data_IF_466695729620
#
_entry.id   IF_466695729620
#
_cell.length_a   1.000
_cell.length_b   1.000
_cell.length_c   1.000
_cell.angle_alpha   90.00
_cell.angle_beta   90.00
_cell.angle_gamma   90.00
#
_symmetry.space_group_name_H-M   'P 1'
#
loop_
_entity.id
_entity.type
_entity.pdbx_description
1 polymer ?
#
# COMPACT_ATOMS: atom_id res chain seq x y z
N UNK A 1 -30.36 9.98 1.97
CA UNK A 1 -31.84 9.59 1.42
C UNK A 1 -31.45 7.98 1.22
N UNK A 2 -30.86 7.94 0.09
CA UNK A 2 -30.34 6.49 -0.51
C UNK A 2 -29.61 5.61 0.19
N UNK A 3 -28.68 5.96 0.97
CA UNK A 3 -27.60 5.44 2.01
C UNK A 3 -28.70 4.41 3.08
N UNK A 4 -29.40 5.41 3.91
CA UNK A 4 -30.31 4.97 4.63
C UNK A 4 -31.70 3.92 4.26
N UNK A 5 -31.75 4.50 3.08
CA UNK A 5 -32.85 3.36 2.92
C UNK A 5 -32.65 1.91 2.15
N UNK A 6 -31.26 2.13 1.65
CA UNK A 6 -30.57 0.68 1.35
C UNK A 6 -29.90 0.02 1.79
N UNK A 7 -30.04 0.92 3.30
CA UNK A 7 -28.45 0.26 4.32
C UNK A 7 -27.20 -0.36 4.04
N UNK A 8 -27.06 0.72 2.87
CA UNK A 8 -25.26 0.44 2.27
C UNK A 8 -24.76 1.53 2.18
N UNK A 9 -23.49 1.37 2.48
CA UNK A 9 -22.32 2.73 2.57
C UNK A 9 -21.28 2.39 2.36
N UNK A 10 -20.43 2.91 1.51
CA UNK A 10 -19.11 2.46 0.59
C UNK A 10 -18.34 2.49 2.34
N UNK A 11 -17.59 1.64 2.42
CA UNK A 11 -16.09 0.93 3.10
C UNK A 11 -15.01 2.14 2.96
N UNK A 12 -14.34 3.40 3.22
CA UNK A 12 -14.03 4.04 2.87
C UNK A 12 -12.19 3.94 2.82
N UNK A 13 -11.60 3.56 1.64
CA UNK A 13 -10.27 3.07 1.83
C UNK A 13 -9.10 4.51 1.66
N UNK A 14 -9.03 4.49 3.38
CA UNK A 14 -8.00 5.65 3.25
C UNK A 14 -6.12 5.04 3.54
N UNK A 15 -6.20 3.73 3.25
CA UNK A 15 -4.91 3.35 3.28
C UNK A 15 -3.98 4.13 2.00
N UNK A 16 -2.52 4.40 2.35
CA UNK A 16 -1.64 4.34 1.54
C UNK A 16 -0.34 3.16 1.79
N UNK A 17 -0.13 2.57 1.20
CA UNK A 17 0.83 1.02 1.07
C UNK A 17 0.56 0.36 0.21
N UNK A 18 1.63 -0.02 -0.14
CA UNK A 18 2.46 -1.21 -1.26
C UNK A 18 2.79 -2.06 -0.84
N UNK A 19 2.53 -3.61 -1.31
CA UNK A 19 3.19 -4.64 -0.78
C UNK A 19 3.67 -5.67 -2.32
N UNK A 20 5.38 -5.64 -2.18
CA UNK A 20 5.87 -5.92 -3.50
C UNK A 20 6.35 -6.79 -3.29
N UNK A 21 5.87 -8.13 -4.39
CA UNK A 21 6.43 -9.64 -4.56
C UNK A 21 6.54 -10.54 -2.74
N UNK A 22 5.08 -10.19 -2.05
CA UNK A 22 5.22 -10.23 -0.88
C UNK A 22 6.47 -10.00 0.17
N UNK A 23 7.79 -9.44 -0.03
CA UNK A 23 8.88 -9.73 0.41
C UNK A 23 9.28 -8.13 1.26
N UNK A 24 8.47 -7.31 0.41
CA UNK A 24 8.92 -5.57 0.62
C UNK A 24 7.70 -5.05 0.70
N UNK A 25 7.37 -3.97 1.34
CA UNK A 25 6.27 -2.92 2.12
C UNK A 25 7.00 -1.45 2.37
N UNK A 26 5.92 -0.74 1.54
CA UNK A 26 5.92 0.62 1.61
C UNK A 26 4.67 0.94 2.23
N UNK A 27 4.73 1.97 3.38
CA UNK A 27 3.70 2.08 4.39
C UNK A 27 3.92 4.03 4.93
N UNK A 28 3.07 4.67 4.68
CA UNK A 28 3.18 5.95 4.31
C UNK A 28 1.55 6.72 4.54
N UNK A 29 2.07 8.00 4.42
CA UNK A 29 0.36 9.26 4.26
C UNK A 29 0.38 9.70 3.43
N UNK A 30 1.63 9.01 1.85
CA UNK A 30 1.60 9.60 0.46
C UNK A 30 0.61 8.76 -0.02
N UNK A 31 -0.74 9.99 -0.83
CA UNK A 31 -1.65 9.42 -1.78
C UNK A 31 -0.72 8.98 -3.15
N UNK A 32 -1.21 8.25 -4.31
CA UNK A 32 -0.73 8.20 -5.50
C UNK A 32 -1.77 8.89 -6.21
N UNK A 33 -0.97 10.14 -5.92
CA UNK A 33 -0.94 11.16 -7.25
C UNK A 33 -0.18 12.62 -6.74
N UNK A 34 0.02 13.29 -7.79
CA UNK A 34 0.63 14.47 -7.74
C UNK A 34 0.90 15.59 -6.67
N UNK A 35 -0.13 15.45 -5.89
CA UNK A 35 -0.29 16.52 -4.18
C UNK A 35 0.62 15.80 -4.07
N UNK A 36 0.62 14.63 -3.46
CA UNK A 36 1.60 14.02 -2.44
C UNK A 36 3.00 13.34 -3.01
N UNK A 37 3.12 12.86 -4.40
CA UNK A 37 4.07 12.47 -4.76
C UNK A 37 5.26 13.71 -5.62
N UNK A 38 4.61 14.70 -5.84
CA UNK A 38 5.57 15.91 -6.28
C UNK A 38 6.44 16.42 -5.11
N UNK A 39 6.58 16.28 -3.80
CA UNK A 39 7.58 16.96 -2.71
C UNK A 39 7.59 18.16 -2.53
N UNK A 40 7.13 19.15 -3.56
CA UNK A 40 6.99 20.24 -2.73
C UNK A 40 5.24 20.82 -2.83
N UNK A 41 4.74 19.89 -2.88
CA UNK A 41 3.15 20.27 -2.20
C UNK A 41 2.90 19.79 -0.56
N UNK A 42 2.51 18.80 -0.39
CA UNK A 42 2.21 18.32 0.85
C UNK A 42 3.64 17.87 1.56
N UNK A 43 3.92 18.18 2.64
CA UNK A 43 4.62 16.92 3.68
C UNK A 43 4.33 15.46 3.65
N UNK A 44 4.71 14.46 3.24
CA UNK A 44 4.43 13.87 3.35
C UNK A 44 5.77 12.35 4.08
N UNK A 45 5.47 11.46 4.38
CA UNK A 45 6.14 10.55 5.14
C UNK A 45 5.82 9.39 4.42
N UNK A 46 6.85 8.26 4.30
CA UNK A 46 6.83 7.01 4.26
C UNK A 46 7.89 6.01 5.17
N UNK A 47 7.64 4.65 5.59
CA UNK A 47 8.74 3.80 5.73
C UNK A 47 8.50 2.92 4.71
N UNK A 48 9.61 2.35 4.04
CA UNK A 48 9.76 0.89 3.64
C UNK A 48 10.81 -0.28 4.57
N UNK A 49 9.97 -1.58 4.41
CA UNK A 49 10.65 -2.36 5.43
C UNK A 49 10.53 -3.84 4.43
N UNK A 50 11.71 -4.71 4.68
CA UNK A 50 11.44 -5.74 4.35
C UNK A 50 12.36 -6.97 5.65
N UNK A 51 11.64 -8.42 5.10
CA UNK A 51 12.89 -9.01 6.65
C UNK A 51 13.48 -9.58 5.66
N UNK A 52 14.72 -9.70 5.95
CA UNK A 52 16.27 -9.76 5.57
C UNK A 52 16.42 -11.85 5.12
N UNK A 53 15.31 -12.40 5.69
CA UNK A 53 15.50 -13.83 5.56
C UNK A 53 14.12 -14.70 4.92
N UNK A 54 13.29 -13.69 4.94
CA UNK A 54 11.75 -13.76 4.03
C UNK A 54 11.61 -13.61 2.46
N UNK A 55 12.91 -13.67 1.89
CA UNK A 55 13.07 -13.08 0.67
C UNK A 55 13.35 -14.67 -0.61
N UNK A 56 13.10 -14.53 -1.56
CA UNK A 56 12.72 -15.63 -2.10
C UNK A 56 14.20 -15.90 -2.85
N UNK A 57 15.19 -14.96 -3.06
CA UNK A 57 16.71 -15.37 -3.32
C UNK A 57 16.80 -16.07 -2.31
N UNK A 58 16.83 -16.12 -0.42
CA UNK A 58 17.06 -16.84 0.35
C UNK A 58 16.17 -18.36 0.31
N UNK A 59 15.13 -18.23 0.01
CA UNK A 59 14.04 -19.34 0.15
C UNK A 59 14.83 -20.42 -0.63
N UNK A 60 15.64 -20.29 -1.93
CA UNK A 60 15.32 -20.82 -2.96
C UNK A 60 13.69 -21.27 -3.60
N UNK A 61 13.10 -20.19 -3.52
CA UNK A 61 11.59 -20.47 -4.15
C UNK A 61 11.55 -19.36 -5.17
N UNK A 62 10.90 -19.76 -5.75
CA UNK A 62 10.33 -18.80 -7.01
C UNK A 62 8.85 -18.46 -6.81
N UNK A 63 8.13 -17.61 -6.83
CA UNK A 63 6.64 -17.17 -6.83
C UNK A 63 6.32 -18.31 -7.63
N UNK A 64 4.92 -19.34 -7.34
CA UNK A 64 4.59 -19.61 -8.00
C UNK A 64 3.17 -18.49 -8.63
N UNK A 65 3.39 -18.31 -9.55
CA UNK A 65 2.59 -16.94 -10.21
C UNK A 65 0.89 -17.68 -10.41
N UNK A 66 -0.34 -17.01 -10.35
CA UNK A 66 -1.11 -17.03 -10.45
C UNK A 66 -1.70 -18.00 -11.79
#
# INVERSE_FOLDING_TARGET
ALAHKNGRFMVYVHAKGMIVDDEYVIMGSANINQRSMDGSRDTEIAMGAYQPHHTWAKQKNHPHGQ
#
